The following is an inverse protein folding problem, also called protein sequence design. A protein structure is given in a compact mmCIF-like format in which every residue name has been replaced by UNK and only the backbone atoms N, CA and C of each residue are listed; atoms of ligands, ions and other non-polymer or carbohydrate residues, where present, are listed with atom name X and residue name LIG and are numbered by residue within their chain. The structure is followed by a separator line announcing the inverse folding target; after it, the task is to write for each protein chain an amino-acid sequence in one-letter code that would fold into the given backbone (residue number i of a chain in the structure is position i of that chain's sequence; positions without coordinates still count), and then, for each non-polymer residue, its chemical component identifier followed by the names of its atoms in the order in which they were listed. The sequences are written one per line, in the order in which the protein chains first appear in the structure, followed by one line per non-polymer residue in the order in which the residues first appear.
data_IF_739950347400
#
_entry.id   IF_739950347400
#
_cell.length_a   1.000
_cell.length_b   1.000
_cell.length_c   1.000
_cell.angle_alpha   90.00
_cell.angle_beta   90.00
_cell.angle_gamma   90.00
#
_symmetry.space_group_name_H-M   'P 1'
#
loop_
_entity.id
_entity.type
_entity.pdbx_description
1 polymer ?
#
# COMPACT_ATOMS: atom_id res chain seq x y z
N UNK A 1 12.45 -7.71 20.46
CA UNK A 1 11.45 -7.23 20.16
C UNK A 1 10.89 -7.16 18.42
N UNK A 2 9.54 -8.01 18.26
CA UNK A 2 9.34 -8.28 16.83
C UNK A 2 8.59 -6.71 16.11
N UNK A 3 9.39 -6.10 15.36
CA UNK A 3 8.29 -5.24 14.31
C UNK A 3 7.62 -5.77 13.31
N UNK A 4 5.90 -5.08 13.26
CA UNK A 4 4.89 -5.92 12.28
C UNK A 4 5.04 -4.75 11.71
N UNK A 5 5.27 -5.21 10.33
CA UNK A 5 5.33 -3.92 9.05
C UNK A 5 4.55 -4.27 7.92
N UNK A 6 3.59 -3.56 7.66
CA UNK A 6 2.78 -3.42 6.28
C UNK A 6 3.86 -2.75 5.53
N UNK A 7 3.37 -3.57 4.45
CA UNK A 7 4.23 -3.14 3.02
C UNK A 7 2.91 -2.80 2.07
N UNK A 8 2.82 -1.90 1.13
CA UNK A 8 1.99 -1.23 -0.02
C UNK A 8 2.72 -0.72 -0.83
N UNK A 9 2.34 -1.79 -2.09
CA UNK A 9 2.92 -1.16 -3.67
C UNK A 9 1.67 -1.44 -4.58
N UNK A 10 1.28 -0.20 -4.55
CA UNK A 10 0.28 0.16 -5.76
C UNK A 10 1.28 -0.14 -6.91
N UNK A 11 0.32 -0.69 -8.33
CA UNK A 11 0.80 -0.83 -9.73
C UNK A 11 -0.42 -0.69 -10.37
N UNK A 12 -0.08 -0.24 -11.38
CA UNK A 12 -0.55 -0.50 -12.88
C UNK A 12 -2.22 -0.68 -12.31
N UNK A 13 -2.40 -2.19 -12.78
CA UNK A 13 -3.80 -3.23 -12.16
C UNK A 13 -3.63 -4.18 -11.43
N UNK A 14 -2.65 -3.67 -10.17
CA UNK A 14 -2.46 -4.66 -9.06
C UNK A 14 -2.41 -3.95 -7.93
N UNK A 15 -2.95 -4.48 -6.21
CA UNK A 15 -2.00 -3.64 -5.10
C UNK A 15 -1.33 -4.69 -4.51
N UNK A 16 0.42 -4.87 -4.54
CA UNK A 16 0.70 -6.02 -3.60
C UNK A 16 0.62 -5.62 -1.87
N UNK A 17 0.42 -6.03 -0.95
CA UNK A 17 0.43 -6.15 0.48
C UNK A 17 1.15 -6.98 0.53
N UNK A 18 2.13 -7.09 1.86
CA UNK A 18 2.83 -8.31 2.48
C UNK A 18 3.11 -7.55 4.21
N UNK A 19 3.02 -8.67 5.02
CA UNK A 19 3.45 -7.82 6.49
C UNK A 19 4.55 -8.80 6.83
N UNK A 20 5.52 -7.93 7.22
CA UNK A 20 6.19 -8.45 7.90
C UNK A 20 7.27 -8.49 9.35
N UNK A 21 7.04 -9.81 9.58
CA UNK A 21 7.63 -9.50 11.66
C UNK A 21 9.22 -9.40 11.43
N UNK A 22 10.26 -8.19 11.62
CA UNK A 22 10.93 -8.25 10.89
C UNK A 22 11.61 -8.30 9.55
N UNK A 23 12.76 -9.43 9.55
CA UNK A 23 12.70 -10.15 8.03
C UNK A 23 11.47 -10.65 7.55
N UNK A 24 11.14 -11.58 8.18
CA UNK A 24 10.28 -12.66 7.96
C UNK A 24 8.95 -11.91 7.17
N UNK A 25 8.72 -12.35 6.20
CA UNK A 25 7.25 -12.21 5.59
C UNK A 25 6.55 -13.14 6.06
N UNK A 26 5.29 -12.78 6.41
CA UNK A 26 4.34 -13.98 7.08
C UNK A 26 3.45 -13.95 6.38
N UNK A 27 3.05 -12.60 5.80
CA UNK A 27 1.87 -13.15 4.73
C UNK A 27 2.03 -11.88 3.31
N UNK A 28 1.79 -12.55 2.34
CA UNK A 28 1.30 -11.72 1.43
C UNK A 28 0.27 -11.76 0.19
N UNK A 29 -0.32 -10.99 -0.39
CA UNK A 29 -1.17 -10.90 -1.35
C UNK A 29 -1.22 -10.12 -2.55
N UNK A 30 -1.66 -10.64 -3.56
CA UNK A 30 -1.55 -9.43 -4.54
C UNK A 30 -2.69 -9.36 -5.05
N UNK A 31 -3.42 -8.30 -4.40
CA UNK A 31 -4.90 -7.44 -5.19
C UNK A 31 -5.12 -7.06 -6.45
N UNK A 32 -6.08 -7.92 -7.42
CA UNK A 32 -5.86 -7.29 -8.58
C UNK A 32 -7.32 -6.44 -8.86
N UNK A 33 -6.85 -5.49 -9.34
CA UNK A 33 -8.27 -4.80 -9.92
C UNK A 33 -8.57 -4.73 -11.04
N UNK A 34 -9.57 -4.81 -12.09
CA UNK A 34 -10.77 -4.94 -13.02
C UNK A 34 -9.66 -3.77 -14.02
N UNK A 35 -9.14 -3.76 -14.92
CA UNK A 35 -8.63 -2.41 -15.77
C UNK A 35 -9.62 -2.10 -16.35
N UNK A 36 -11.27 -2.56 -16.63
CA UNK A 36 -12.41 -1.94 -17.03
C UNK A 36 -12.94 -0.99 -15.50
N UNK A 37 -12.70 -1.43 -14.81
CA UNK A 37 -12.92 -0.13 -13.40
C UNK A 37 -11.68 1.43 -13.46
N UNK A 38 -10.84 0.34 -13.82
CA UNK A 38 -9.78 1.75 -13.36
C UNK A 38 -9.72 2.78 -15.07
N UNK A 39 -9.65 2.35 -15.82
CA UNK A 39 -9.91 2.56 -17.38
C UNK A 39 -11.13 3.60 -16.90
N UNK A 40 -12.05 4.08 -15.75
CA UNK A 40 -13.24 4.77 -15.79
C UNK A 40 -12.58 6.19 -15.30
N UNK A 41 -11.35 5.75 -14.22
CA UNK A 41 -11.03 7.34 -13.79
C UNK A 41 -10.30 7.97 -14.84
N UNK A 42 -10.22 9.24 -15.12
CA UNK A 42 -9.77 10.59 -15.88
C UNK A 42 -8.00 10.35 -15.30
N UNK A 43 -7.71 10.53 -14.00
CA UNK A 43 -6.55 10.29 -13.26
C UNK A 43 -6.14 9.18 -12.67
N UNK A 44 -5.09 9.27 -11.93
CA UNK A 44 -4.37 7.73 -11.29
C UNK A 44 -4.64 8.10 -9.87
N UNK A 45 -4.88 9.76 -9.52
CA UNK A 45 -5.45 10.17 -8.54
C UNK A 45 -6.98 9.90 -8.01
N UNK A 46 -7.71 10.34 -8.48
CA UNK A 46 -9.19 9.65 -8.40
C UNK A 46 -9.05 8.11 -7.92
N UNK A 47 -8.23 7.49 -8.40
CA UNK A 47 -8.46 6.01 -7.80
C UNK A 47 -8.24 5.82 -6.61
N UNK A 48 -7.66 6.27 -5.39
CA UNK A 48 -8.03 6.53 -3.92
C UNK A 48 -8.30 5.84 -3.52
N UNK A 49 -9.92 6.38 -3.48
CA UNK A 49 -10.51 5.47 -2.50
C UNK A 49 -10.99 4.10 -3.57
N UNK A 50 -10.81 3.89 -4.23
CA UNK A 50 -11.28 2.63 -5.09
C UNK A 50 -9.96 1.75 -4.39
N UNK A 51 -8.74 1.96 -4.67
CA UNK A 51 -7.58 1.29 -4.35
C UNK A 51 -7.34 1.26 -2.32
N UNK A 52 -7.68 2.13 -1.49
CA UNK A 52 -7.80 2.34 -0.17
C UNK A 52 -9.04 1.54 0.31
N UNK A 53 -9.85 1.31 -0.51
CA UNK A 53 -11.42 0.23 -0.04
C UNK A 53 -11.27 -1.27 -0.58
N UNK A 54 -10.32 -1.61 -1.75
CA UNK A 54 -9.77 -2.84 -1.74
C UNK A 54 -8.84 -3.40 -0.66
N UNK A 55 -7.92 -2.56 -0.50
CA UNK A 55 -7.01 -2.64 0.54
C UNK A 55 -7.54 -3.01 2.02
N UNK A 56 -8.71 -2.26 2.35
CA UNK A 56 -9.00 -2.38 3.58
C UNK A 56 -9.90 -3.50 3.52
N UNK A 57 -10.09 -3.82 2.88
CA UNK A 57 -11.13 -5.45 2.45
C UNK A 57 -10.25 -6.44 2.70
N UNK A 58 -9.29 -6.57 1.77
CA UNK A 58 -8.45 -7.52 2.06
C UNK A 58 -7.64 -7.73 3.46
N UNK A 59 -7.75 -6.65 4.04
CA UNK A 59 -6.64 -6.82 5.52
C UNK A 59 -7.93 -7.10 5.74
N UNK A 60 -9.07 -6.71 6.32
CA UNK A 60 -10.04 -7.15 7.07
C UNK A 60 -10.30 -8.89 6.96
N UNK A 61 -10.68 -8.90 5.74
CA UNK A 61 -10.90 -10.32 5.23
C UNK A 61 -9.94 -11.49 5.75
N UNK A 62 -8.39 -10.68 5.58
CA UNK A 62 -7.33 -11.63 5.95
C UNK A 62 -7.13 -11.51 7.79
N UNK A 63 -7.71 -10.87 8.72
CA UNK A 63 -7.98 -10.74 9.74
C UNK A 63 -6.73 -9.88 10.30
N UNK A 64 -6.27 -9.20 9.70
CA UNK A 64 -5.10 -8.35 10.19
C UNK A 64 -5.80 -6.97 10.70
N UNK A 65 -5.48 -7.13 11.97
CA UNK A 65 -4.91 -5.85 13.14
C UNK A 65 -4.41 -5.04 12.37
N UNK A 66 -4.72 -3.82 12.02
CA UNK A 66 -4.18 -2.95 11.96
C UNK A 66 -3.24 -1.95 13.67
N UNK A 67 -4.15 -2.06 14.34
CA UNK A 67 -3.77 -1.95 15.94
C UNK A 67 -2.17 -2.25 16.39
N UNK A 68 -2.54 -3.79 15.75
CA UNK A 68 -0.13 -4.10 16.23
C UNK A 68 0.16 -4.03 15.09
N UNK A 69 0.41 -3.28 13.90
CA UNK A 69 1.10 -2.54 12.81
C UNK A 69 2.37 -1.51 13.64
N UNK A 70 3.48 -2.19 13.51
CA UNK A 70 4.31 -0.67 14.39
C UNK A 70 4.63 0.23 13.10
N UNK A 71 4.50 -0.05 11.70
CA UNK A 71 4.76 0.71 10.69
C UNK A 71 3.96 0.16 8.99
N UNK A 72 3.76 1.49 9.14
CA UNK A 72 3.27 1.23 7.12
C UNK A 72 4.18 1.63 6.31
N UNK A 73 4.93 1.06 5.33
CA UNK A 73 5.70 1.56 4.20
C UNK A 73 5.07 1.41 2.78
N UNK A 74 4.97 2.38 1.97
CA UNK A 74 4.67 2.64 0.90
C UNK A 74 6.30 2.61 -0.12
N UNK A 75 5.38 2.33 -1.45
CA UNK A 75 6.74 2.41 -2.80
C UNK A 75 6.00 3.86 -3.00
N UNK A 76 7.51 4.33 -3.05
CA UNK A 76 7.49 6.01 -3.13
C UNK A 76 6.59 6.35 -4.50
N UNK A 77 5.97 8.01 -4.54
CA UNK A 77 5.49 7.94 -5.43
C UNK A 77 6.25 8.91 -6.49
N UNK A 78 5.56 9.85 -7.45
CA UNK A 78 5.53 10.87 -8.57
C UNK A 78 6.03 12.46 -7.14
N UNK A 79 7.39 11.86 -6.53
CA UNK A 79 7.74 13.04 -6.12
C UNK A 79 8.47 14.45 -6.99
N UNK A 80 9.38 15.19 -6.20
CA UNK A 80 10.27 15.87 -7.27
C UNK A 80 11.43 15.10 -7.05
N UNK A 81 12.53 15.50 -7.27
CA UNK A 81 13.73 15.06 -7.35
C UNK A 81 14.30 14.90 -5.56
N UNK A 82 14.47 13.93 -4.82
CA UNK A 82 14.88 13.85 -3.82
C UNK A 82 16.36 13.00 -3.80
N UNK A 83 17.10 12.76 -2.39
CA UNK A 83 17.81 11.65 -2.31
C UNK A 83 17.15 10.26 -2.19
N UNK A 84 18.49 9.30 -2.37
CA UNK A 84 17.73 7.95 -2.22
C UNK A 84 17.67 7.23 -0.46
N UNK A 85 16.64 7.03 -0.25
CA UNK A 85 16.36 6.64 1.22
C UNK A 85 14.98 6.22 1.37
N UNK A 86 14.66 6.39 2.82
CA UNK A 86 13.24 6.24 3.75
C UNK A 86 12.72 7.59 4.36
N UNK A 87 11.85 7.78 4.03
CA UNK A 87 11.13 9.07 4.49
C UNK A 87 10.06 8.73 5.33
N UNK A 88 9.84 9.82 6.23
CA UNK A 88 8.40 9.98 7.00
C UNK A 88 7.74 10.85 6.46
N UNK A 89 6.24 10.19 5.67
CA UNK A 89 5.34 10.60 4.64
C UNK A 89 4.98 12.15 5.39
N UNK A 90 4.88 13.28 4.93
CA UNK A 90 4.13 14.56 5.09
C UNK A 90 3.08 15.17 3.62
N UNK A 91 2.68 16.34 4.21
CA UNK A 91 1.83 16.64 3.44
C UNK A 91 2.68 17.38 2.14
N UNK A 92 4.13 17.84 2.35
CA UNK A 92 4.65 18.22 0.70
C UNK A 92 4.92 16.94 -0.22
N UNK A 93 4.63 16.10 0.19
CA UNK A 93 4.55 14.54 -0.79
C UNK A 93 3.30 14.19 -1.78
N UNK A 94 2.41 14.49 -1.06
CA UNK A 94 1.12 14.35 -1.77
C UNK A 94 0.45 15.40 -2.91
#
# INVERSE_FOLDING_TARGET
MTYKILTINPGSTSTKLAIFENENCVWKVNVKHDSNVIDKFDHVIDQYDFRMNAIMEELKKSKIDLSTLHTIVGRGGMLKPIEGGTYIINDDMV
#
